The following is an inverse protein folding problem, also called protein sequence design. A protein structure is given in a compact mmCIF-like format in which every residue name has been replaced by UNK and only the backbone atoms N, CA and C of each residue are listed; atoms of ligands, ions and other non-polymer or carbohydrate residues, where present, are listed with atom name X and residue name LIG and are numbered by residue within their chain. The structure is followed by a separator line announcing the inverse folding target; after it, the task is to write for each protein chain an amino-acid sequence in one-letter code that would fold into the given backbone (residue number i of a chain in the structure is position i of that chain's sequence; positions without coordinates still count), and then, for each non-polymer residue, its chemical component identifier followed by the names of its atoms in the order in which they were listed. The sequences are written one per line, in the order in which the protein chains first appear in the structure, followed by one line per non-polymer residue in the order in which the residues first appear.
data_IF_847192896346
#
_entry.id   IF_847192896346
#
_cell.length_a   1.000
_cell.length_b   1.000
_cell.length_c   1.000
_cell.angle_alpha   90.00
_cell.angle_beta   90.00
_cell.angle_gamma   90.00
#
_symmetry.space_group_name_H-M   'P 1'
#
loop_
_entity.id
_entity.type
_entity.pdbx_description
1 polymer ?
#
# COMPACT_ATOMS: atom_id res chain seq x y z
N UNK A 1 9.40 -5.79 -20.12
CA UNK A 1 8.40 -6.43 -20.05
C UNK A 1 8.31 -6.21 -18.39
N UNK A 2 7.66 -5.42 -17.90
CA UNK A 2 7.57 -5.20 -15.89
C UNK A 2 7.59 -6.46 -15.42
N UNK A 3 8.15 -6.95 -14.24
CA UNK A 3 8.12 -8.58 -13.93
C UNK A 3 6.93 -8.21 -12.62
N UNK A 4 5.66 -7.56 -13.06
CA UNK A 4 4.72 -7.42 -11.91
C UNK A 4 4.97 -7.37 -10.63
N UNK A 5 6.43 -6.65 -10.27
CA UNK A 5 6.40 -6.74 -8.75
C UNK A 5 6.88 -5.37 -8.13
N UNK A 6 6.06 -5.17 -7.20
CA UNK A 6 6.19 -3.57 -6.39
C UNK A 6 7.82 -3.19 -6.72
N UNK A 7 8.30 -1.85 -6.87
CA UNK A 7 9.39 -1.74 -6.33
C UNK A 7 9.65 -1.03 -5.01
N UNK A 8 10.99 -1.85 -4.57
CA UNK A 8 11.50 -1.49 -3.60
C UNK A 8 13.16 -0.77 -3.47
N UNK A 9 12.68 0.62 -3.22
CA UNK A 9 13.76 1.63 -3.54
C UNK A 9 14.57 1.30 -1.74
N UNK A 10 16.05 1.49 -2.01
CA UNK A 10 16.99 2.02 -1.31
C UNK A 10 17.56 3.39 -1.59
N UNK A 11 16.89 4.05 -0.45
CA UNK A 11 17.43 5.21 -0.08
C UNK A 11 18.28 5.83 1.04
N UNK A 12 19.47 5.63 0.41
CA UNK A 12 20.79 6.51 1.35
C UNK A 12 20.58 7.70 2.02
N UNK A 13 19.84 8.38 1.13
CA UNK A 13 19.66 9.84 0.99
C UNK A 13 18.50 11.03 1.37
N UNK A 14 17.82 10.17 1.97
CA UNK A 14 16.33 10.34 2.52
C UNK A 14 15.23 11.12 1.47
N UNK A 15 16.21 11.26 0.04
CA UNK A 15 15.15 12.31 -1.13
C UNK A 15 14.26 11.43 -2.05
N UNK A 16 14.25 9.89 -2.07
CA UNK A 16 13.16 9.53 -1.92
C UNK A 16 12.00 9.10 -1.45
N UNK A 17 12.27 8.97 -0.42
CA UNK A 17 11.23 9.26 1.17
C UNK A 17 10.89 10.48 1.08
N UNK A 18 11.09 11.98 0.67
CA UNK A 18 10.99 12.98 1.08
C UNK A 18 10.39 13.16 -0.65
N UNK A 19 10.56 12.99 -1.92
CA UNK A 19 9.92 13.14 -3.20
C UNK A 19 8.75 12.47 -2.98
N UNK A 20 8.21 10.96 -2.13
CA UNK A 20 6.84 10.59 -1.90
C UNK A 20 6.01 11.60 -1.30
N UNK A 21 6.43 12.15 -0.13
CA UNK A 21 6.29 12.73 0.88
C UNK A 21 5.34 13.77 0.15
N UNK A 22 5.53 14.26 -1.34
CA UNK A 22 5.32 15.88 -1.61
C UNK A 22 4.76 15.36 -3.45
N UNK A 23 4.86 14.29 -3.32
CA UNK A 23 4.42 13.74 -4.97
C UNK A 23 3.02 13.47 -4.77
N UNK A 24 2.47 13.48 -3.75
CA UNK A 24 1.13 13.32 -3.18
C UNK A 24 0.04 11.56 -3.41
N UNK A 25 1.86 10.87 -2.56
CA UNK A 25 0.76 9.64 -2.85
C UNK A 25 0.92 9.48 -1.01
N UNK A 26 0.08 8.13 -0.84
CA UNK A 26 -0.12 7.78 0.26
C UNK A 26 1.53 7.52 0.96
N UNK A 27 1.43 7.96 1.67
CA UNK A 27 2.59 8.03 2.45
C UNK A 27 2.52 7.09 4.13
N UNK A 28 3.08 6.36 4.48
CA UNK A 28 3.52 5.59 5.67
C UNK A 28 4.64 5.26 6.15
N UNK A 29 4.58 5.80 7.48
CA UNK A 29 5.77 5.20 8.13
C UNK A 29 5.65 3.45 8.69
N UNK A 30 5.96 2.90 8.86
CA UNK A 30 6.33 1.73 9.45
C UNK A 30 5.77 1.71 11.38
N UNK A 31 6.28 3.07 11.96
CA UNK A 31 5.98 3.05 13.11
C UNK A 31 4.34 3.34 12.87
N UNK A 32 4.02 4.16 12.38
CA UNK A 32 2.13 4.20 12.40
C UNK A 32 1.53 3.13 11.56
N UNK A 33 2.26 2.41 10.77
CA UNK A 33 1.65 0.88 10.03
C UNK A 33 1.46 -0.37 11.63
N UNK A 34 2.63 0.23 12.60
CA UNK A 34 2.95 -0.89 13.57
C UNK A 34 1.31 -0.25 14.31
N UNK A 35 1.28 1.04 14.91
CA UNK A 35 -0.19 1.33 15.69
C UNK A 35 -1.34 1.26 15.17
N UNK A 36 -1.86 1.01 13.56
CA UNK A 36 -2.88 0.61 13.19
C UNK A 36 -3.34 -0.88 13.72
N UNK A 37 -2.05 -1.91 13.71
CA UNK A 37 -2.67 -3.07 13.69
C UNK A 37 -3.41 -3.41 15.42
N UNK A 38 -2.53 -2.33 16.51
CA UNK A 38 -3.12 -2.82 17.57
C UNK A 38 -4.27 -1.62 18.26
N UNK A 39 -4.45 -0.93 17.24
CA UNK A 39 -5.17 0.03 17.72
C UNK A 39 -7.16 -0.59 17.99
N UNK A 40 -7.74 -0.05 19.23
CA UNK A 40 -8.63 -0.62 19.20
C UNK A 40 -9.65 0.38 18.33
N UNK A 41 -9.35 1.92 18.26
CA UNK A 41 -9.97 2.51 16.55
C UNK A 41 -10.19 2.25 15.59
N UNK A 42 -11.52 1.68 15.16
CA UNK A 42 -11.56 1.24 13.58
C UNK A 42 -11.11 2.68 12.43
N UNK A 43 -11.41 3.56 12.88
CA UNK A 43 -10.63 4.51 12.09
C UNK A 43 -9.03 4.16 11.91
N UNK A 44 -8.34 4.24 12.39
CA UNK A 44 -6.92 3.37 13.04
C UNK A 44 -6.75 2.65 11.93
N UNK A 45 -7.41 1.56 12.41
CA UNK A 45 -7.56 -0.01 11.45
C UNK A 45 -7.78 0.15 10.08
N UNK A 46 -8.74 1.19 9.52
CA UNK A 46 -9.41 1.32 8.19
C UNK A 46 -7.99 2.11 7.41
N UNK A 47 -7.20 2.39 7.79
CA UNK A 47 -6.66 3.92 7.19
C UNK A 47 -5.75 3.43 5.75
N UNK A 48 -5.30 2.42 6.30
CA UNK A 48 -4.38 2.11 5.06
C UNK A 48 -5.70 0.99 4.25
N UNK A 49 -6.26 0.47 4.75
CA UNK A 49 -7.40 0.15 3.49
C UNK A 49 -8.32 1.08 2.86
N UNK A 50 -8.22 2.33 3.40
CA UNK A 50 -9.26 3.46 2.55
C UNK A 50 -8.06 4.32 1.80
N UNK A 51 -6.63 4.34 2.23
CA UNK A 51 -5.91 4.61 1.38
C UNK A 51 -5.66 3.90 0.30
N UNK A 52 -5.63 2.71 0.06
CA UNK A 52 -6.01 1.41 -1.13
C UNK A 52 -6.65 1.90 -1.70
N UNK A 53 -7.78 1.54 -1.61
CA UNK A 53 -8.87 2.14 -2.30
C UNK A 53 -8.54 3.33 -2.81
N UNK A 54 -8.53 4.49 -2.52
CA UNK A 54 -8.18 5.55 -2.99
C UNK A 54 -6.91 6.13 -3.93
N UNK A 55 -5.85 5.34 -3.63
CA UNK A 55 -5.40 4.88 -4.11
C UNK A 55 -5.32 4.48 -6.05
N UNK A 56 -6.26 3.19 -5.39
CA UNK A 56 -6.43 2.42 -6.69
C UNK A 56 -7.82 3.35 -7.75
N UNK A 57 -8.49 3.59 -6.82
CA UNK A 57 -9.81 4.67 -7.79
C UNK A 57 -9.08 5.80 -8.57
N UNK A 58 -7.97 6.50 -8.26
CA UNK A 58 -6.98 7.17 -8.80
C UNK A 58 -5.84 7.02 -9.49
N UNK A 59 -5.27 5.58 -9.66
CA UNK A 59 -4.31 5.34 -10.03
C UNK A 59 -2.96 6.18 -9.36
N UNK A 60 -2.87 6.14 -8.25
CA UNK A 60 -1.69 7.00 -7.84
C UNK A 60 -0.96 5.71 -6.50
N UNK A 61 0.25 6.31 -5.94
CA UNK A 61 0.96 5.08 -5.50
C UNK A 61 0.58 4.79 -3.77
N UNK A 62 0.78 3.77 -3.22
CA UNK A 62 1.15 3.84 -1.49
C UNK A 62 2.47 3.41 -1.09
N UNK A 63 2.72 3.91 -0.18
CA UNK A 63 4.58 4.05 -0.22
C UNK A 63 4.41 3.97 1.64
N UNK A 64 5.05 2.52 1.69
CA UNK A 64 5.54 2.08 2.73
C UNK A 64 7.46 2.44 3.06
N UNK A 65 7.16 3.64 4.14
CA UNK A 65 8.60 3.65 4.49
C UNK A 65 9.15 2.68 5.53
N UNK A 66 9.87 1.71 5.35
CA UNK A 66 10.42 0.60 6.19
C UNK A 66 11.36 1.46 7.18
N UNK A 67 11.69 2.79 7.32
CA UNK A 67 13.04 3.56 7.71
C UNK A 67 14.47 2.40 7.74
N UNK A 68 15.23 2.54 8.21
CA UNK A 68 16.66 1.45 8.13
C UNK A 68 16.94 0.57 7.90
N UNK A 69 15.59 -0.22 7.66
CA UNK A 69 15.59 -2.11 8.14
C UNK A 69 14.59 -2.79 7.28
N UNK A 70 15.21 -3.90 6.33
CA UNK A 70 14.00 -4.48 5.46
C UNK A 70 13.45 -5.40 6.51
N UNK A 71 13.85 -6.04 7.47
CA UNK A 71 13.22 -6.38 8.27
C UNK A 71 11.81 -6.30 8.44
N UNK A 72 11.60 -5.24 9.20
CA UNK A 72 10.71 -4.20 9.24
C UNK A 72 9.34 -4.61 7.96
N UNK A 73 9.45 -5.23 7.17
CA UNK A 73 9.05 -5.50 5.75
C UNK A 73 7.54 -6.92 6.71
N UNK A 74 8.49 -7.38 7.60
CA UNK A 74 6.98 -7.76 8.70
C UNK A 74 5.89 -7.30 8.68
N UNK A 75 6.16 -6.29 9.41
CA UNK A 75 5.01 -5.22 10.15
C UNK A 75 4.29 -4.52 9.23
N UNK A 76 4.81 -4.42 7.96
CA UNK A 76 3.60 -3.74 6.73
C UNK A 76 2.89 -5.43 6.31
N UNK A 77 3.61 -6.42 6.39
CA UNK A 77 2.76 -7.55 6.09
C UNK A 77 2.02 -8.11 7.57
N UNK A 78 2.20 -7.96 8.75
CA UNK A 78 0.56 -7.38 9.71
C UNK A 78 -0.35 -6.39 9.50
N UNK A 79 0.39 -5.48 8.92
CA UNK A 79 -0.59 -4.46 8.60
C UNK A 79 -1.55 -5.11 7.46
N UNK A 80 -1.00 -5.18 6.49
CA UNK A 80 -1.96 -5.61 5.04
C UNK A 80 -2.76 -6.77 5.98
N UNK A 81 -2.33 -7.54 6.09
CA UNK A 81 -3.02 -8.85 6.67
C UNK A 81 -4.33 -8.75 8.08
N UNK A 82 -4.07 -7.56 8.34
CA UNK A 82 -5.15 -6.93 9.55
C UNK A 82 -6.10 -6.45 8.59
N UNK A 83 -6.06 -6.25 7.31
CA UNK A 83 -7.47 -6.02 6.65
C UNK A 83 -7.98 -7.14 6.11
N UNK A 84 -7.18 -8.19 5.76
CA UNK A 84 -7.84 -9.22 5.66
C UNK A 84 -6.87 -10.86 5.21
N UNK A 85 -6.46 -11.49 5.85
CA UNK A 85 -6.29 -12.86 6.06
C UNK A 85 -5.39 -13.20 4.77
N UNK A 86 -4.11 -13.31 4.89
CA UNK A 86 -3.00 -13.39 3.63
C UNK A 86 -3.00 -12.12 2.70
N UNK A 87 -3.06 -11.07 2.57
CA UNK A 87 -3.65 -9.90 2.03
C UNK A 87 -2.44 -9.44 1.42
N UNK A 88 -1.28 -9.88 2.11
CA UNK A 88 -0.08 -8.88 1.50
C UNK A 88 0.66 -10.51 1.04
N UNK A 89 0.55 -11.33 0.89
CA UNK A 89 0.75 -12.56 -0.39
C UNK A 89 -0.03 -12.20 -1.38
N UNK A 90 -1.15 -11.61 -1.27
CA UNK A 90 -2.09 -11.39 -2.53
C UNK A 90 -1.42 -10.57 -3.32
N UNK A 91 -0.99 -9.42 -2.57
CA UNK A 91 -1.11 -8.26 -2.77
C UNK A 91 0.49 -8.22 -3.63
N UNK A 92 1.33 -8.48 -3.18
CA UNK A 92 2.95 -9.28 -3.30
C UNK A 92 2.76 -9.96 -4.55
N UNK A 93 1.76 -10.56 -5.12
CA UNK A 93 1.90 -11.35 -6.27
C UNK A 93 1.81 -11.00 -7.83
N UNK A 94 2.71 -11.27 -8.65
CA UNK A 94 2.76 -10.52 -9.75
C UNK A 94 1.98 -10.59 -10.50
N UNK A 95 0.98 -11.46 -10.35
CA UNK A 95 -0.39 -11.48 -11.08
C UNK A 95 -1.20 -10.62 -10.70
N UNK A 96 -1.40 -10.30 -10.08
CA UNK A 96 -2.03 -9.19 -8.57
C UNK A 96 -3.01 -8.33 -9.25
N UNK A 97 -2.33 -7.68 -10.58
CA UNK A 97 -3.55 -6.52 -11.66
C UNK A 97 -4.12 -7.52 -12.23
N UNK A 98 -4.19 -8.51 -12.69
CA UNK A 98 -4.83 -9.67 -13.05
C UNK A 98 -5.64 -10.16 -12.14
N UNK A 99 -5.36 -10.96 -10.99
CA UNK A 99 -5.80 -11.69 -10.24
C UNK A 99 -7.17 -11.03 -9.54
N UNK A 100 -6.31 -10.00 -9.07
CA UNK A 100 -6.99 -8.94 -7.83
C UNK A 100 -7.70 -8.07 -8.37
N UNK A 101 -6.92 -7.11 -8.74
CA UNK A 101 -7.27 -5.88 -9.17
C UNK A 101 -8.37 -5.81 -10.46
N UNK A 102 -7.84 -5.89 -11.68
CA UNK A 102 -8.69 -5.80 -12.43
C UNK A 102 -10.17 -6.46 -12.52
N UNK A 103 -10.21 -7.60 -11.84
CA UNK A 103 -11.67 -8.57 -11.51
C UNK A 103 -12.06 -7.99 -10.31
N UNK A 104 -12.02 -6.26 -9.47
CA UNK A 104 -12.46 -5.97 -8.57
C UNK A 104 -12.18 -6.53 -7.29
N UNK A 105 -11.81 -7.75 -7.24
CA UNK A 105 -11.94 -8.50 -6.03
C UNK A 105 -11.75 -7.46 -4.50
N UNK A 106 -11.16 -6.68 -4.73
CA UNK A 106 -10.51 -6.01 -3.48
C UNK A 106 -12.08 -5.08 -2.92
N UNK A 107 -12.98 -4.68 -3.94
CA UNK A 107 -14.55 -4.25 -3.76
C UNK A 107 -15.32 -5.25 -1.99
N UNK A 108 -15.01 -6.58 -1.93
CA UNK A 108 -15.32 -7.15 -0.96
C UNK A 108 -14.88 -6.33 0.65
N UNK A 109 -13.54 -5.60 0.56
CA UNK A 109 -13.15 -5.28 1.42
C UNK A 109 -13.60 -3.85 1.79
N UNK A 110 -14.42 -3.07 1.10
CA UNK A 110 -15.37 -1.53 1.08
C UNK A 110 -16.03 -1.88 2.70
N UNK A 111 -15.37 -0.84 3.34
CA UNK A 111 -16.19 -0.39 4.38
C UNK A 111 -17.76 -0.40 4.01
N UNK A 112 -18.77 -0.69 4.98
CA UNK A 112 -20.43 -0.37 4.65
C UNK A 112 -20.38 1.23 5.05
N UNK A 113 -19.74 1.74 5.86
CA UNK A 113 -19.97 3.33 6.18
C UNK A 113 -19.30 4.40 4.41
N UNK A 114 -18.25 3.50 3.74
CA UNK A 114 -18.40 4.25 3.11
C UNK A 114 -18.42 3.31 1.14
N UNK A 115 -19.23 2.84 1.27
CA UNK A 115 -19.63 2.26 0.29
C UNK A 115 -20.52 2.88 -0.88
N UNK A 116 -20.98 3.75 -0.76
CA UNK A 116 -21.28 5.02 -1.66
C UNK A 116 -19.92 5.40 -2.60
N UNK A 117 -18.91 5.66 -2.19
CA UNK A 117 -18.19 6.86 -2.29
C UNK A 117 -17.03 5.10 -3.22
N UNK A 118 -17.15 3.91 -3.09
CA UNK A 118 -16.24 2.75 -3.47
C UNK A 118 -17.20 1.99 -4.69
N UNK A 119 -17.48 2.64 -5.60
CA UNK A 119 -18.75 1.28 -6.13
C UNK A 119 -17.61 0.86 -7.41
N UNK A 120 -18.04 -0.10 -8.11
CA UNK A 120 -17.05 -0.89 -9.34
C UNK A 120 -17.18 0.52 -10.27
N UNK A 121 -18.24 1.17 -10.58
CA UNK A 121 -17.93 2.52 -11.60
C UNK A 121 -17.06 3.32 -11.32
N UNK A 122 -16.34 3.60 -9.84
CA UNK A 122 -15.67 4.28 -9.77
C UNK A 122 -13.99 4.12 -9.96
N UNK A 123 -13.86 2.37 -10.30
CA UNK A 123 -12.65 2.01 -10.75
C UNK A 123 -12.49 1.90 -12.03
N UNK A 124 -11.45 2.91 -12.63
CA UNK A 124 -10.90 2.70 -14.19
C UNK A 124 -10.04 1.49 -14.64
N UNK A 125 -10.19 0.98 -15.18
CA UNK A 125 -8.77 -0.17 -15.32
C UNK A 125 -7.73 0.43 -15.88
N UNK A 126 -7.54 1.73 -16.58
CA UNK A 126 -6.20 2.27 -16.93
C UNK A 126 -5.50 3.09 -15.86
N UNK A 127 -6.15 3.38 -14.68
CA UNK A 127 -6.08 3.93 -13.64
C UNK A 127 -5.89 2.82 -12.74
N UNK A 128 -6.46 1.62 -12.42
CA UNK A 128 -6.03 0.62 -11.82
C UNK A 128 -4.42 -0.32 -12.24
N UNK A 129 -3.97 -0.33 -13.34
CA UNK A 129 -2.82 -0.45 -14.22
C UNK A 129 -1.60 0.37 -13.86
N UNK A 130 -2.27 1.89 -13.48
CA UNK A 130 -1.03 2.87 -13.21
C UNK A 130 -0.89 2.85 -11.74
N UNK A 131 -1.59 2.56 -10.72
CA UNK A 131 -1.69 2.03 -9.90
C UNK A 131 0.10 1.23 -9.00
N UNK A 132 0.70 1.58 -7.80
CA UNK A 132 2.13 1.39 -7.69
C UNK A 132 2.11 1.47 -5.82
N UNK A 133 2.15 0.23 -5.20
CA UNK A 133 2.75 0.30 -4.09
C UNK A 133 3.88 -0.17 -4.35
N UNK A 134 4.89 0.96 -3.07
CA UNK A 134 5.80 0.92 -3.37
C UNK A 134 6.86 0.60 -1.80
N UNK A 135 8.04 0.04 -1.60
CA UNK A 135 8.62 0.15 -0.63
C UNK A 135 9.80 1.10 -0.49
N UNK A 136 10.24 2.14 0.95
CA UNK A 136 11.46 2.89 0.76
C UNK A 136 11.70 2.20 1.55
N UNK A 137 13.37 1.71 1.96
CA UNK A 137 14.24 1.66 3.17
C UNK A 137 15.62 2.33 3.03
N UNK A 138 15.90 2.77 4.10
CA UNK A 138 17.17 3.91 3.87
C UNK A 138 18.22 2.83 4.35
N UNK A 139 19.61 3.19 3.59
CA UNK A 139 20.64 2.43 3.73
C UNK A 139 21.69 3.34 4.48
N UNK A 140 22.29 2.81 5.37
CA UNK A 140 23.43 3.25 6.43
C UNK A 140 24.45 2.60 5.41
N UNK A 141 25.23 4.05 4.96
CA UNK A 141 26.92 3.57 4.22
C UNK A 141 27.61 2.55 5.45
N UNK A 142 28.06 1.76 5.18
CA UNK A 142 29.12 1.43 6.38
C UNK A 142 29.78 2.71 6.61
N UNK A 143 30.33 2.88 7.57
CA UNK A 143 31.78 3.85 7.58
C UNK A 143 32.83 3.80 7.36
#
# INVERSE_FOLDING_TARGET
REDGRWPLVFDASEKAAIFFRYSGAAFFDIAELAVFTVSEELEDQQRLLLALLKHLKYGGEVVINLGDDLAKLSVAEEAFNAIQCEFFNVFMDRSVLYSYLLPRRFLQLVPPEVADDYTELMFDDELLSKFVLVFVVGVDEPS
#
